data_IF_519443978464
#
_entry.id   IF_519443978464
#
_cell.length_a   1.000
_cell.length_b   1.000
_cell.length_c   1.000
_cell.angle_alpha   90.00
_cell.angle_beta   90.00
_cell.angle_gamma   90.00
#
_symmetry.space_group_name_H-M   'P 1'
#
loop_
_entity.id
_entity.type
_entity.pdbx_description
1 polymer ?
#
# COMPACT_ATOMS: atom_id res chain seq x y z
N UNK A 1 -6.35 -4.92 -0.47
CA UNK A 1 -6.46 -6.44 -1.03
C UNK A 1 -7.70 -6.50 -1.87
N UNK A 2 -7.70 -6.84 -2.71
CA UNK A 2 -8.68 -6.96 -4.03
C UNK A 2 -9.94 -7.75 -3.22
N UNK A 3 -9.44 -8.78 -2.57
CA UNK A 3 -11.01 -9.33 -2.10
C UNK A 3 -11.62 -8.38 -0.37
N UNK A 4 -10.51 -7.74 -0.14
CA UNK A 4 -11.47 -6.82 1.27
C UNK A 4 -12.74 -6.25 0.83
N UNK A 5 -13.84 -6.76 1.41
CA UNK A 5 -14.92 -6.36 1.31
C UNK A 5 -15.32 -4.95 2.06
N UNK A 6 -14.32 -5.39 3.25
CA UNK A 6 -14.82 -4.39 4.56
C UNK A 6 -14.32 -3.04 4.34
N UNK A 7 -12.82 -2.97 3.12
CA UNK A 7 -12.24 -1.08 2.79
C UNK A 7 -12.09 -2.01 1.62
N UNK A 8 -12.59 -2.10 0.73
CA UNK A 8 -12.36 -2.07 -0.82
C UNK A 8 -11.48 -1.03 -1.26
N UNK A 9 -10.67 -1.35 -2.37
CA UNK A 9 -9.71 -0.89 -3.75
C UNK A 9 -10.14 0.76 -3.55
N UNK A 10 -11.70 0.77 -3.85
CA UNK A 10 -12.03 2.30 -3.72
C UNK A 10 -11.38 3.53 -1.90
N UNK A 11 -11.78 2.61 -1.30
CA UNK A 11 -11.18 3.41 -0.49
C UNK A 11 -9.72 3.84 0.00
N UNK A 12 -8.88 3.38 -0.54
CA UNK A 12 -7.23 3.21 -0.85
C UNK A 12 -7.32 4.44 -1.82
N UNK A 13 -8.11 4.27 -3.16
CA UNK A 13 -7.91 5.47 -3.99
C UNK A 13 -8.28 6.38 -3.39
N UNK A 14 -9.41 6.39 -3.00
CA UNK A 14 -9.84 8.22 -2.26
C UNK A 14 -8.54 8.73 -1.57
N UNK A 15 -8.01 7.88 -0.56
CA UNK A 15 -6.56 8.46 0.43
C UNK A 15 -5.48 9.00 -0.43
N UNK A 16 -5.48 8.00 -1.72
CA UNK A 16 -3.95 8.37 -2.81
C UNK A 16 -4.47 9.62 -3.17
N UNK A 17 -5.43 9.85 -3.85
CA UNK A 17 -6.16 10.95 -4.41
C UNK A 17 -5.87 12.30 -3.71
N UNK A 18 -6.31 12.25 -2.45
CA UNK A 18 -6.11 13.12 -1.42
C UNK A 18 -4.52 13.16 -1.45
N UNK A 19 -3.67 12.66 -0.94
CA UNK A 19 -2.37 12.60 -0.74
C UNK A 19 -1.39 13.20 -1.96
N UNK A 20 -2.10 12.85 -3.15
CA UNK A 20 -1.52 13.35 -4.58
C UNK A 20 -1.69 15.03 -4.56
N UNK A 21 -3.04 15.40 -4.61
CA UNK A 21 -3.55 16.96 -4.62
C UNK A 21 -2.53 17.73 -3.49
N UNK A 22 -2.32 16.92 -2.38
CA UNK A 22 -1.37 17.53 -1.22
C UNK A 22 0.12 17.47 -1.54
N UNK A 23 0.56 16.86 -2.68
CA UNK A 23 1.87 16.52 -3.37
C UNK A 23 2.54 15.89 -2.35
N UNK A 24 2.28 14.88 -1.78
CA UNK A 24 2.43 13.78 -0.76
C UNK A 24 3.19 12.67 -1.37
N UNK A 25 4.60 12.61 -1.30
CA UNK A 25 4.81 10.78 -1.90
C UNK A 25 4.04 10.06 -1.50
N UNK A 26 3.00 9.81 -2.58
CA UNK A 26 2.42 7.84 -2.15
C UNK A 26 3.01 7.18 -3.45
N UNK A 27 2.56 5.82 -2.74
CA UNK A 27 2.54 4.64 -3.82
C UNK A 27 1.41 3.75 -3.30
N UNK A 28 0.17 3.30 -4.50
CA UNK A 28 -0.83 2.46 -4.50
C UNK A 28 -0.75 0.88 -5.48
N UNK A 29 -0.53 -0.14 -4.34
CA UNK A 29 -0.44 -1.10 -5.01
C UNK A 29 -1.88 -1.96 -4.61
N UNK A 30 -2.84 -2.41 -5.37
CA UNK A 30 -3.75 -3.45 -5.56
C UNK A 30 -2.85 -4.34 -5.77
N UNK A 31 -3.23 -5.37 -4.52
CA UNK A 31 -2.54 -6.65 -4.04
C UNK A 31 -3.53 -7.86 -4.08
N UNK A 32 -3.32 -9.10 -5.06
CA UNK A 32 -4.03 -9.78 -4.87
C UNK A 32 -3.82 -10.46 -3.64
N UNK A 33 -5.00 -10.95 -3.02
CA UNK A 33 -4.94 -12.07 -1.20
C UNK A 33 -6.19 -12.44 -1.10
N UNK A 34 -6.27 -14.15 -1.01
CA UNK A 34 -7.82 -14.72 -0.77
C UNK A 34 -8.29 -14.65 0.93
N UNK A 35 -7.47 -13.61 1.32
CA UNK A 35 -8.11 -13.21 3.09
C UNK A 35 -8.94 -12.36 3.51
N UNK A 36 -8.97 -11.44 2.49
CA UNK A 36 -10.02 -10.10 2.72
C UNK A 36 -8.68 -8.76 3.48
N UNK A 37 -10.01 -8.47 4.29
CA UNK A 37 -8.80 -7.71 5.12
C UNK A 37 -8.10 -8.18 6.00
N UNK A 38 -8.00 -8.96 6.51
CA UNK A 38 -7.12 -9.45 7.53
C UNK A 38 -5.79 -10.16 6.30
N UNK A 39 -6.10 -10.02 5.54
CA UNK A 39 -4.22 -10.39 4.44
C UNK A 39 -2.75 -9.25 4.90
N UNK A 40 -3.25 -8.10 5.48
CA UNK A 40 -2.14 -7.78 5.75
C UNK A 40 -1.17 -8.06 7.17
N UNK A 41 -2.12 -9.03 7.95
CA UNK A 41 -1.24 -9.68 9.18
C UNK A 41 -1.15 -10.84 8.52
N UNK A 42 -0.86 -11.77 7.34
CA UNK A 42 -0.94 -12.63 6.64
C UNK A 42 0.98 -12.72 5.56
N UNK A 43 1.92 -13.66 5.39
CA UNK A 43 2.92 -13.62 4.91
C UNK A 43 2.75 -13.49 3.45
N UNK A 44 2.19 -12.36 2.95
CA UNK A 44 1.85 -12.32 1.44
C UNK A 44 3.08 -11.44 0.83
N UNK A 45 3.96 -12.25 -0.13
CA UNK A 45 5.41 -12.01 -0.75
C UNK A 45 5.11 -10.71 -1.53
N UNK A 46 4.39 -10.34 -2.02
CA UNK A 46 3.92 -9.41 -3.05
C UNK A 46 3.73 -8.33 -2.04
N UNK A 47 2.96 -8.30 -1.24
CA UNK A 47 2.82 -6.92 -0.05
C UNK A 47 4.12 -6.67 0.84
N UNK A 48 5.09 -7.60 1.27
CA UNK A 48 6.18 -7.57 1.68
C UNK A 48 7.30 -6.64 0.82
N UNK A 49 7.32 -6.95 -0.13
CA UNK A 49 7.91 -6.67 -1.12
C UNK A 49 8.16 -5.47 -1.28
N UNK A 50 6.84 -4.92 -1.59
CA UNK A 50 6.02 -3.58 -1.69
C UNK A 50 6.47 -2.40 -0.32
N UNK A 51 6.33 -2.97 0.54
CA UNK A 51 6.79 -2.48 1.82
C UNK A 51 8.29 -2.26 1.70
N UNK A 52 9.39 -3.42 1.25
CA UNK A 52 10.83 -3.37 1.31
C UNK A 52 10.94 -2.41 0.32
N UNK A 53 10.64 -2.28 -0.30
CA UNK A 53 10.86 -1.32 -1.91
C UNK A 53 10.65 -0.04 -1.21
N UNK A 54 9.51 0.21 -0.86
CA UNK A 54 8.90 1.76 -0.28
C UNK A 54 9.83 2.36 0.65
N UNK A 55 10.11 0.96 1.97
CA UNK A 55 11.14 1.63 3.02
C UNK A 55 12.86 2.14 2.42
N UNK A 56 13.48 1.12 1.78
CA UNK A 56 14.07 1.61 0.98
C UNK A 56 14.96 2.55 0.27
N UNK A 57 13.60 3.14 -0.43
CA UNK A 57 13.27 4.25 -1.12
C UNK A 57 13.71 5.37 0.35
N UNK A 58 12.48 5.52 1.19
CA UNK A 58 12.31 6.61 2.26
C UNK A 58 13.71 6.42 2.73
N UNK A 59 14.05 5.64 3.19
CA UNK A 59 15.44 5.20 3.67
C UNK A 59 16.79 6.37 2.95
N UNK A 60 17.30 5.84 1.55
CA UNK A 60 17.58 6.40 0.74
C UNK A 60 17.46 8.28 0.58
N UNK A 61 16.36 8.30 0.88
CA UNK A 61 15.85 10.08 0.46
C UNK A 61 16.22 10.71 1.80
N UNK A 62 15.69 9.97 3.00
CA UNK A 62 16.07 10.53 4.32
C UNK A 62 17.67 10.96 4.86
N UNK A 63 18.82 9.90 4.21
CA UNK A 63 20.04 10.35 4.14
C UNK A 63 20.30 11.73 3.56
N UNK A 64 19.50 12.23 2.59
CA UNK A 64 19.99 13.13 2.42
C UNK A 64 19.59 14.81 2.73
#
# INVERSE_FOLDING_TARGET
FDTDWRFSTEHSRRIVKHLEHARQPVTFRDIPASWGHDSFLLPVERYHDTLRGWFDRAFREGLR
#
